data_IF_261990077595
#
_entry.id   IF_261990077595
#
_cell.length_a   1.000
_cell.length_b   1.000
_cell.length_c   1.000
_cell.angle_alpha   90.00
_cell.angle_beta   90.00
_cell.angle_gamma   90.00
#
_symmetry.space_group_name_H-M   'P 1'
#
loop_
_entity.id
_entity.type
_entity.pdbx_description
1 polymer ?
2 non-polymer ?
3 non-polymer ?
4 non-polymer ?
5 non-polymer ?
6 water ?
#
# COMPACT_ATOMS: atom_id res chain seq x y z
N UNK A 15 -8.81 -12.59 34.67
CA UNK A 15 -8.64 -11.20 34.26
C UNK A 15 -7.22 -10.92 33.76
N UNK A 16 -7.11 -9.93 32.89
CA UNK A 16 -5.83 -9.42 32.40
C UNK A 16 -5.86 -7.92 32.63
N UNK A 17 -5.26 -7.47 33.73
CA UNK A 17 -5.19 -6.06 34.08
C UNK A 17 -3.80 -5.49 33.82
N UNK A 18 -3.05 -6.06 32.89
CA UNK A 18 -1.71 -5.59 32.63
C UNK A 18 -1.73 -4.18 32.06
N UNK A 19 -2.44 -3.98 30.96
CA UNK A 19 -2.38 -2.69 30.29
C UNK A 19 -3.16 -1.61 31.03
N UNK A 20 -4.14 -2.00 31.84
CA UNK A 20 -4.89 -1.04 32.65
C UNK A 20 -3.97 -0.33 33.65
N UNK A 22 -0.14 2.07 34.59
CA UNK A 22 0.78 2.63 33.59
C UNK A 22 0.31 4.01 33.15
N UNK A 23 1.06 5.05 33.53
CA UNK A 23 0.76 6.41 33.09
C UNK A 23 1.81 6.99 32.18
N UNK A 24 3.01 6.40 32.13
CA UNK A 24 4.06 6.92 31.28
C UNK A 24 4.16 5.99 30.08
N UNK A 25 3.54 6.42 28.99
CA UNK A 25 3.72 5.79 27.69
C UNK A 25 2.97 6.64 26.69
N UNK A 26 3.43 6.68 25.44
CA UNK A 26 2.70 7.39 24.40
C UNK A 26 2.59 6.47 23.20
N UNK A 27 1.49 6.59 22.48
CA UNK A 27 1.14 5.61 21.45
C UNK A 27 0.73 6.34 20.20
N UNK A 28 1.29 5.93 19.06
CA UNK A 28 0.99 6.56 17.78
C UNK A 28 0.56 5.51 16.77
N UNK A 29 -0.35 5.92 15.89
CA UNK A 29 -0.67 5.17 14.67
C UNK A 29 0.42 5.44 13.64
N UNK A 30 0.90 4.38 12.99
CA UNK A 30 1.81 4.48 11.85
C UNK A 30 1.07 3.90 10.67
N UNK A 31 0.95 4.69 9.60
CA UNK A 31 0.39 4.19 8.34
C UNK A 31 1.52 4.04 7.32
N UNK A 32 1.50 2.94 6.57
CA UNK A 32 2.44 2.73 5.47
C UNK A 32 1.68 2.46 4.19
N UNK A 33 2.02 3.18 3.10
CA UNK A 33 1.40 2.85 1.82
C UNK A 33 1.95 1.55 1.27
N UNK A 34 3.13 1.13 1.76
CA UNK A 34 3.89 0.04 1.16
C UNK A 34 3.96 -1.16 2.09
N UNK A 35 3.62 -2.33 1.56
CA UNK A 35 3.85 -3.55 2.31
C UNK A 35 5.34 -3.89 2.35
N UNK A 36 6.09 -3.49 1.33
CA UNK A 36 7.53 -3.74 1.36
C UNK A 36 8.19 -3.01 2.52
N UNK A 37 7.74 -1.78 2.78
CA UNK A 37 8.34 -1.02 3.87
C UNK A 37 8.07 -1.68 5.22
N UNK A 38 6.88 -2.25 5.42
CA UNK A 38 6.60 -3.06 6.61
C UNK A 38 7.62 -4.19 6.72
N UNK A 39 7.78 -4.97 5.64
CA UNK A 39 8.74 -6.09 5.70
C UNK A 39 10.15 -5.61 6.00
N UNK A 40 10.56 -4.48 5.43
CA UNK A 40 11.89 -3.96 5.67
C UNK A 40 12.04 -3.51 7.12
N UNK A 41 10.99 -2.89 7.67
CA UNK A 41 11.02 -2.47 9.06
C UNK A 41 11.15 -3.64 10.01
N UNK A 42 10.43 -4.72 9.74
CA UNK A 42 10.49 -5.91 10.60
C UNK A 42 11.86 -6.56 10.48
N UNK A 43 12.41 -6.61 9.27
CA UNK A 43 13.71 -7.27 9.07
C UNK A 43 14.84 -6.54 9.77
N UNK A 44 14.87 -5.20 9.68
CA UNK A 44 16.02 -4.43 10.13
C UNK A 44 15.73 -3.58 11.36
N UNK A 45 14.49 -3.63 11.88
CA UNK A 45 14.09 -2.86 13.06
C UNK A 45 14.41 -1.38 12.93
N UNK A 46 13.96 -0.78 11.83
CA UNK A 46 14.09 0.65 11.60
C UNK A 46 12.81 1.16 10.95
N UNK A 47 12.64 2.48 11.03
CA UNK A 47 11.50 3.15 10.41
C UNK A 47 11.90 4.58 10.08
N UNK A 48 11.07 5.23 9.26
CA UNK A 48 11.14 6.66 9.01
C UNK A 48 9.74 7.11 8.64
N UNK A 49 9.34 8.29 9.12
CA UNK A 49 8.03 8.87 8.78
C UNK A 49 8.22 10.06 7.86
N UNK A 50 7.16 10.86 7.72
CA UNK A 50 7.21 12.16 7.06
C UNK A 50 8.04 13.13 7.91
N UNK A 51 8.30 14.31 7.34
CA UNK A 51 8.96 15.35 8.11
C UNK A 51 8.18 15.68 9.38
N UNK A 52 6.89 15.99 9.25
CA UNK A 52 6.12 16.35 10.44
C UNK A 52 5.93 15.14 11.36
N UNK A 53 5.78 13.94 10.78
CA UNK A 53 5.68 12.74 11.60
C UNK A 53 6.95 12.48 12.40
N UNK A 54 8.11 12.55 11.73
CA UNK A 54 9.36 12.39 12.44
C UNK A 54 9.49 13.39 13.58
N UNK A 55 9.10 14.64 13.33
CA UNK A 55 9.18 15.66 14.36
C UNK A 55 8.33 15.29 15.58
N UNK A 56 7.11 14.80 15.33
CA UNK A 56 6.21 14.43 16.42
C UNK A 56 6.77 13.26 17.22
N UNK A 57 7.24 12.24 16.52
CA UNK A 57 7.74 11.04 17.19
C UNK A 57 9.01 11.34 17.96
N UNK A 58 9.90 12.16 17.37
CA UNK A 58 11.14 12.51 18.03
C UNK A 58 10.85 13.27 19.33
N UNK A 59 9.89 14.20 19.28
CA UNK A 59 9.57 14.97 20.48
C UNK A 59 9.02 14.08 21.59
N UNK A 60 8.13 13.14 21.23
CA UNK A 60 7.59 12.20 22.20
C UNK A 60 8.67 11.32 22.80
N UNK A 61 9.56 10.78 21.94
CA UNK A 61 10.61 9.90 22.42
C UNK A 61 11.56 10.63 23.37
N UNK A 62 11.94 11.85 22.99
CA UNK A 62 12.94 12.57 23.78
C UNK A 62 12.35 13.04 25.09
N UNK A 63 11.09 13.50 25.08
CA UNK A 63 10.43 13.92 26.31
C UNK A 63 10.15 12.76 27.25
N UNK A 64 9.98 11.55 26.71
CA UNK A 64 9.83 10.38 27.56
C UNK A 64 11.06 10.14 28.43
N UNK A 65 12.25 10.42 27.89
CA UNK A 65 13.49 10.25 28.65
C UNK A 65 13.59 8.85 29.25
N UNK A 66 13.11 7.85 28.50
CA UNK A 66 13.19 6.48 28.97
C UNK A 66 12.28 6.12 30.13
N UNK A 67 11.32 6.99 30.49
CA UNK A 67 10.43 6.71 31.62
C UNK A 67 9.23 5.85 31.23
N UNK A 68 9.04 5.56 29.95
CA UNK A 68 7.98 4.71 29.48
C UNK A 68 8.18 4.45 28.00
N UNK A 69 7.36 3.60 27.40
CA UNK A 69 7.55 3.28 25.98
C UNK A 69 6.84 4.28 25.07
N UNK A 70 7.37 4.41 23.86
CA UNK A 70 6.62 4.99 22.75
C UNK A 70 6.24 3.82 21.85
N UNK A 71 4.94 3.54 21.75
CA UNK A 71 4.46 2.42 20.97
C UNK A 71 3.95 2.94 19.64
N UNK A 72 4.14 2.11 18.61
CA UNK A 72 3.77 2.40 17.23
C UNK A 72 2.86 1.28 16.76
N UNK A 73 1.65 1.63 16.33
CA UNK A 73 0.64 0.69 15.90
C UNK A 73 0.57 0.76 14.38
N UNK A 74 1.07 -0.26 13.70
CA UNK A 74 1.30 -0.22 12.25
C UNK A 74 0.11 -0.76 11.47
N UNK A 75 -0.19 -0.10 10.35
CA UNK A 75 -1.27 -0.51 9.47
C UNK A 75 -0.96 -0.04 8.06
N UNK A 76 -1.09 -0.94 7.09
CA UNK A 76 -0.91 -0.57 5.68
C UNK A 76 -2.19 0.09 5.17
N UNK A 77 -2.04 1.26 4.54
CA UNK A 77 -3.18 2.02 4.03
C UNK A 77 -4.02 1.18 3.09
N UNK A 78 -5.32 1.11 3.37
CA UNK A 78 -6.24 0.36 2.53
C UNK A 78 -6.35 -1.12 2.82
N UNK A 79 -5.48 -1.67 3.67
CA UNK A 79 -5.43 -3.11 3.89
C UNK A 79 -6.60 -3.62 4.73
N UNK A 80 -7.19 -2.76 5.55
CA UNK A 80 -8.29 -3.17 6.40
C UNK A 80 -7.89 -3.84 7.69
N UNK A 81 -6.60 -3.83 8.05
CA UNK A 81 -6.16 -4.42 9.31
C UNK A 81 -4.88 -3.75 9.78
N UNK A 82 -4.68 -3.77 11.08
CA UNK A 82 -3.35 -3.50 11.62
C UNK A 82 -2.48 -4.72 11.43
N UNK A 83 -1.17 -4.51 11.33
CA UNK A 83 -0.26 -5.61 11.08
C UNK A 83 0.76 -5.83 12.20
N UNK A 84 0.79 -4.98 13.22
CA UNK A 84 1.66 -5.25 14.34
C UNK A 84 1.94 -4.01 15.18
N UNK A 85 2.83 -4.20 16.15
CA UNK A 85 3.16 -3.21 17.16
C UNK A 85 4.67 -3.17 17.30
N UNK A 86 5.25 -1.98 17.36
CA UNK A 86 6.67 -1.82 17.60
C UNK A 86 6.88 -0.74 18.63
N UNK A 87 8.04 -0.79 19.28
CA UNK A 87 8.43 0.26 20.21
C UNK A 87 9.52 1.10 19.56
N UNK A 88 9.37 2.43 19.61
CA UNK A 88 10.46 3.32 19.26
C UNK A 88 11.66 3.07 20.16
N UNK A 89 12.86 2.94 19.55
CA UNK A 89 14.04 2.58 20.31
C UNK A 89 15.22 3.53 20.11
N UNK A 90 15.04 4.63 19.38
CA UNK A 90 16.05 5.65 19.28
C UNK A 90 15.40 6.97 18.90
N UNK A 91 16.14 8.05 19.11
CA UNK A 91 15.76 9.34 18.54
C UNK A 91 15.92 9.30 17.02
N UNK A 92 15.38 10.33 16.35
CA UNK A 92 15.43 10.39 14.89
C UNK A 92 16.80 10.91 14.46
N UNK A 93 17.46 10.16 13.58
CA UNK A 93 18.64 10.61 12.85
C UNK A 93 18.16 11.11 11.50
N UNK A 94 18.27 12.42 11.26
CA UNK A 94 17.68 13.03 10.08
C UNK A 94 18.58 13.02 8.86
N UNK A 95 19.83 12.60 9.00
CA UNK A 95 20.80 12.66 7.90
C UNK A 95 21.29 11.24 7.66
N UNK A 96 20.59 10.51 6.79
CA UNK A 96 20.91 9.12 6.53
C UNK A 96 20.75 8.85 5.04
N UNK A 97 21.16 7.65 4.65
CA UNK A 97 21.11 7.24 3.26
C UNK A 97 19.70 7.43 2.69
N UNK A 98 19.62 8.03 1.51
CA UNK A 98 18.34 8.25 0.88
C UNK A 98 17.90 7.00 0.10
N UNK A 99 16.60 6.91 -0.20
CA UNK A 99 16.12 5.90 -1.11
C UNK A 99 16.08 4.46 -0.62
N UNK A 100 16.12 4.21 0.70
CA UNK A 100 16.12 2.84 1.18
C UNK A 100 14.72 2.23 1.27
N UNK A 101 13.67 3.05 1.15
CA UNK A 101 12.28 2.59 1.22
C UNK A 101 11.69 2.58 -0.18
N UNK A 102 10.42 2.16 -0.28
CA UNK A 102 9.80 2.00 -1.60
C UNK A 102 9.81 3.32 -2.39
N UNK A 103 9.40 4.41 -1.76
CA UNK A 103 9.44 5.73 -2.37
C UNK A 103 10.58 6.54 -1.78
N UNK A 104 11.14 7.43 -2.58
CA UNK A 104 12.24 8.27 -2.10
C UNK A 104 11.67 9.58 -1.53
N UNK A 105 10.78 9.42 -0.56
CA UNK A 105 10.00 10.50 0.04
C UNK A 105 10.32 10.73 1.51
N UNK A 106 11.24 9.96 2.08
CA UNK A 106 11.47 9.93 3.52
C UNK A 106 12.90 10.36 3.81
N UNK A 107 13.05 11.22 4.81
CA UNK A 107 14.34 11.76 5.19
C UNK A 107 14.62 11.35 6.62
N UNK A 108 15.59 10.46 6.82
CA UNK A 108 16.02 10.08 8.16
C UNK A 108 15.71 8.64 8.49
N UNK A 109 15.94 8.30 9.77
CA UNK A 109 15.86 6.92 10.25
C UNK A 109 15.79 6.93 11.77
N UNK A 110 15.04 5.99 12.34
CA UNK A 110 15.14 5.71 13.77
C UNK A 110 14.95 4.23 14.03
N UNK A 111 15.44 3.78 15.17
CA UNK A 111 15.35 2.37 15.52
C UNK A 111 13.97 2.06 16.08
N UNK A 112 13.49 0.85 15.80
CA UNK A 112 12.30 0.32 16.45
C UNK A 112 12.62 -1.09 16.92
N UNK A 113 11.72 -1.63 17.74
CA UNK A 113 11.73 -3.04 18.07
C UNK A 113 10.33 -3.58 17.86
N UNK A 114 10.15 -4.41 16.84
CA UNK A 114 8.84 -5.01 16.64
C UNK A 114 8.60 -6.00 17.77
N UNK A 115 7.50 -5.82 18.49
CA UNK A 115 7.18 -6.70 19.59
C UNK A 115 5.96 -7.54 19.31
N UNK A 116 5.26 -7.29 18.20
CA UNK A 116 4.08 -8.05 17.85
C UNK A 116 3.89 -7.95 16.34
N UNK A 117 3.91 -9.09 15.64
CA UNK A 117 3.61 -9.10 14.20
C UNK A 117 2.40 -10.01 14.02
N UNK A 118 1.22 -9.42 13.84
CA UNK A 118 0.04 -10.20 13.50
C UNK A 118 -1.03 -9.28 12.95
N UNK A 119 -1.83 -9.84 12.05
CA UNK A 119 -2.92 -9.09 11.47
C UNK A 119 -4.10 -9.06 12.44
N UNK A 120 -4.63 -7.86 12.63
CA UNK A 120 -5.79 -7.61 13.49
C UNK A 120 -6.80 -6.81 12.67
N UNK A 121 -7.93 -7.42 12.31
CA UNK A 121 -8.89 -6.75 11.44
C UNK A 121 -9.41 -5.47 12.05
N UNK A 122 -9.72 -4.49 11.18
CA UNK A 122 -10.25 -3.23 11.66
C UNK A 122 -11.56 -3.44 12.42
N UNK A 123 -12.33 -4.47 12.06
CA UNK A 123 -13.57 -4.74 12.77
C UNK A 123 -13.36 -4.90 14.27
N UNK A 124 -12.18 -5.39 14.68
CA UNK A 124 -11.88 -5.61 16.09
C UNK A 124 -11.60 -4.31 16.84
N UNK A 125 -11.27 -3.24 16.13
CA UNK A 125 -10.81 -2.00 16.72
C UNK A 125 -11.69 -0.78 16.44
N UNK A 126 -12.62 -0.87 15.49
CA UNK A 126 -13.28 0.33 14.97
C UNK A 126 -14.26 0.96 15.95
N UNK A 127 -14.60 0.29 17.05
CA UNK A 127 -15.47 0.89 18.06
C UNK A 127 -14.71 1.74 19.07
N UNK A 128 -13.38 1.76 19.01
CA UNK A 128 -12.57 2.60 19.86
C UNK A 128 -12.37 3.93 19.12
N UNK A 129 -12.82 5.02 19.71
CA UNK A 129 -12.80 6.34 19.07
C UNK A 129 -11.82 7.26 19.78
N UNK A 130 -11.29 8.23 19.05
CA UNK A 130 -10.23 9.10 19.56
C UNK A 130 -10.81 10.49 19.84
N UNK A 131 -10.90 10.84 21.13
CA UNK A 131 -11.44 12.16 21.47
C UNK A 131 -10.59 13.31 20.94
N UNK A 132 -9.31 13.06 20.65
CA UNK A 132 -8.43 14.08 20.11
C UNK A 132 -8.46 14.13 18.59
N UNK A 133 -9.26 13.29 17.95
CA UNK A 133 -9.44 13.31 16.51
C UNK A 133 -10.91 13.25 16.14
N UNK A 134 -11.69 14.18 16.73
CA UNK A 134 -13.10 14.36 16.40
C UNK A 134 -13.95 13.10 16.64
N UNK A 135 -13.60 12.29 17.66
CA UNK A 135 -14.33 11.08 18.00
C UNK A 135 -14.32 10.07 16.84
N UNK A 136 -13.36 10.19 15.93
CA UNK A 136 -13.26 9.27 14.80
C UNK A 136 -12.72 7.92 15.26
N UNK A 137 -13.18 6.82 14.65
CA UNK A 137 -12.62 5.50 14.95
C UNK A 137 -11.11 5.50 14.81
N UNK A 138 -10.45 4.79 15.73
CA UNK A 138 -8.99 4.70 15.69
C UNK A 138 -8.52 4.13 14.36
N UNK A 139 -9.35 3.30 13.72
CA UNK A 139 -9.07 2.68 12.43
C UNK A 139 -9.18 3.66 11.26
N UNK A 140 -9.64 4.89 11.49
CA UNK A 140 -9.68 5.92 10.46
C UNK A 140 -8.62 7.00 10.69
N UNK A 141 -7.51 6.63 11.33
CA UNK A 141 -6.46 7.58 11.63
C UNK A 141 -5.50 7.74 10.45
N UNK A 142 -4.88 8.90 10.40
CA UNK A 142 -3.77 9.17 9.49
C UNK A 142 -2.43 8.85 10.18
N UNK A 143 -1.38 8.83 9.36
CA UNK A 143 -0.03 8.57 9.85
C UNK A 143 0.33 9.50 11.01
N UNK A 144 0.94 8.91 12.05
CA UNK A 144 1.40 9.53 13.31
C UNK A 144 0.31 10.25 14.08
N UNK A 145 -0.96 9.92 13.85
CA UNK A 145 -2.02 10.26 14.80
C UNK A 145 -1.67 9.71 16.19
N UNK A 146 -1.69 10.58 17.22
CA UNK A 146 -1.42 10.07 18.56
C UNK A 146 -2.72 9.55 19.17
N UNK A 147 -2.62 8.50 19.98
CA UNK A 147 -3.77 7.83 20.62
C UNK A 147 -3.74 8.18 22.10
N UNK A 148 -4.84 8.70 22.67
CA UNK A 148 -4.88 8.93 24.12
C UNK A 148 -4.58 7.64 24.87
N UNK A 149 -3.90 7.76 26.01
CA UNK A 149 -3.40 6.58 26.69
C UNK A 149 -4.52 5.63 27.10
N UNK A 150 -5.65 6.16 27.57
CA UNK A 150 -6.71 5.25 27.96
C UNK A 150 -7.26 4.48 26.77
N UNK A 151 -7.33 5.11 25.58
CA UNK A 151 -7.76 4.38 24.39
C UNK A 151 -6.67 3.44 23.91
N UNK A 152 -5.40 3.85 24.04
CA UNK A 152 -4.30 2.98 23.62
C UNK A 152 -4.25 1.69 24.43
N UNK A 153 -4.56 1.77 25.73
CA UNK A 153 -4.61 0.56 26.54
C UNK A 153 -5.66 -0.40 26.01
N UNK A 154 -6.81 0.13 25.59
CA UNK A 154 -7.86 -0.71 25.04
C UNK A 154 -7.42 -1.35 23.73
N UNK A 155 -6.74 -0.57 22.88
CA UNK A 155 -6.29 -1.09 21.60
C UNK A 155 -5.26 -2.20 21.81
N UNK A 156 -4.30 -1.97 22.70
CA UNK A 156 -3.25 -2.95 22.92
C UNK A 156 -3.80 -4.25 23.48
N UNK A 157 -4.78 -4.16 24.37
CA UNK A 157 -5.35 -5.38 24.92
C UNK A 157 -6.06 -6.19 23.84
N UNK A 158 -6.76 -5.50 22.93
CA UNK A 158 -7.43 -6.20 21.83
C UNK A 158 -6.41 -6.84 20.88
N UNK A 159 -5.33 -6.12 20.56
CA UNK A 159 -4.32 -6.70 19.68
C UNK A 159 -3.69 -7.92 20.34
N UNK A 160 -3.39 -7.82 21.64
CA UNK A 160 -2.71 -8.92 22.32
C UNK A 160 -3.57 -10.18 22.33
N UNK A 161 -4.86 -10.02 22.52
CA UNK A 161 -5.74 -11.16 22.71
C UNK A 161 -6.40 -11.65 21.43
N UNK A 162 -6.13 -11.02 20.28
CA UNK A 162 -6.78 -11.46 19.06
C UNK A 162 -6.20 -12.79 18.58
N UNK A 163 -7.08 -13.65 18.07
CA UNK A 163 -6.67 -14.95 17.55
C UNK A 163 -7.42 -15.30 16.27
N UNK B 16 0.86 10.22 -31.08
CA UNK B 16 -0.05 9.58 -32.03
C UNK B 16 0.62 8.40 -32.74
N UNK B 17 1.92 8.19 -32.45
CA UNK B 17 2.59 6.99 -32.94
C UNK B 17 2.14 5.74 -32.21
N UNK B 18 1.55 5.89 -31.01
CA UNK B 18 1.31 4.78 -30.11
C UNK B 18 -0.18 4.51 -29.98
N UNK B 19 -0.55 3.22 -30.01
CA UNK B 19 -1.90 2.76 -29.69
C UNK B 19 -2.95 3.43 -30.57
N UNK B 20 -2.62 3.65 -31.84
CA UNK B 20 -3.59 4.14 -32.80
C UNK B 20 -4.46 3.02 -33.35
N UNK B 21 -4.00 1.77 -33.33
CA UNK B 21 -4.73 0.64 -33.91
C UNK B 21 -5.17 -0.30 -32.79
N UNK B 22 -6.07 0.20 -31.96
CA UNK B 22 -6.68 -0.56 -30.87
C UNK B 22 -8.18 -0.65 -31.14
N UNK B 23 -8.55 -1.48 -32.11
CA UNK B 23 -9.96 -1.57 -32.51
C UNK B 23 -10.79 -2.22 -31.40
N UNK B 24 -10.29 -3.31 -30.83
CA UNK B 24 -11.02 -4.03 -29.81
C UNK B 24 -10.23 -4.01 -28.51
N UNK B 25 -10.58 -4.89 -27.59
CA UNK B 25 -9.74 -5.08 -26.43
C UNK B 25 -10.10 -4.15 -25.29
N UNK B 26 -9.43 -4.39 -24.18
CA UNK B 26 -9.95 -3.93 -22.90
C UNK B 26 -8.77 -3.62 -22.01
N UNK B 27 -8.99 -2.71 -21.07
CA UNK B 27 -7.88 -2.13 -20.31
C UNK B 27 -8.29 -2.05 -18.84
N UNK B 28 -7.38 -2.47 -17.96
CA UNK B 28 -7.65 -2.48 -16.53
C UNK B 28 -6.52 -1.77 -15.79
N UNK B 29 -6.89 -1.10 -14.68
CA UNK B 29 -5.95 -0.58 -13.70
C UNK B 29 -5.46 -1.72 -12.82
N UNK B 30 -4.15 -1.77 -12.57
CA UNK B 30 -3.56 -2.67 -11.57
C UNK B 30 -2.95 -1.81 -10.48
N UNK B 31 -3.32 -2.07 -9.24
CA UNK B 31 -2.70 -1.43 -8.09
C UNK B 31 -1.85 -2.45 -7.35
N UNK B 32 -0.82 -1.97 -6.67
CA UNK B 32 0.01 -2.90 -5.90
C UNK B 32 0.44 -2.27 -4.59
N UNK B 33 0.36 -3.06 -3.52
CA UNK B 33 0.96 -2.69 -2.25
C UNK B 33 2.48 -2.86 -2.21
N UNK B 34 3.09 -3.36 -3.29
CA UNK B 34 4.46 -3.84 -3.25
C UNK B 34 5.18 -3.45 -4.54
N UNK B 35 6.21 -2.62 -4.41
CA UNK B 35 7.11 -2.40 -5.53
C UNK B 35 7.89 -3.65 -5.87
N UNK B 36 8.19 -4.47 -4.85
CA UNK B 36 8.96 -5.68 -5.12
C UNK B 36 8.18 -6.60 -6.05
N UNK B 37 6.86 -6.69 -5.85
CA UNK B 37 6.02 -7.52 -6.72
C UNK B 37 6.06 -7.01 -8.16
N UNK B 38 6.04 -5.69 -8.35
CA UNK B 38 6.19 -5.12 -9.69
C UNK B 38 7.54 -5.54 -10.30
N UNK B 39 8.61 -5.41 -9.53
CA UNK B 39 9.92 -5.80 -10.03
C UNK B 39 9.94 -7.27 -10.45
N UNK B 40 9.32 -8.14 -9.65
CA UNK B 40 9.22 -9.56 -10.00
C UNK B 40 8.43 -9.72 -11.29
N UNK B 41 7.33 -8.97 -11.40
CA UNK B 41 6.50 -9.02 -12.60
C UNK B 41 7.27 -8.66 -13.86
N UNK B 42 8.08 -7.60 -13.79
CA UNK B 42 8.88 -7.17 -14.93
C UNK B 42 9.94 -8.19 -15.25
N UNK B 43 10.55 -8.77 -14.21
CA UNK B 43 11.61 -9.76 -14.43
C UNK B 43 11.09 -11.01 -15.12
N UNK B 44 9.97 -11.55 -14.67
CA UNK B 44 9.52 -12.87 -15.10
C UNK B 44 8.27 -12.81 -15.96
N UNK B 45 7.79 -11.61 -16.30
CA UNK B 45 6.60 -11.41 -17.12
C UNK B 45 5.42 -12.26 -16.63
N UNK B 46 5.08 -12.07 -15.36
CA UNK B 46 3.95 -12.75 -14.72
C UNK B 46 3.31 -11.79 -13.75
N UNK B 47 2.06 -12.09 -13.39
CA UNK B 47 1.32 -11.30 -12.41
C UNK B 47 0.24 -12.16 -11.77
N UNK B 48 -0.32 -11.64 -10.68
CA UNK B 48 -1.38 -12.26 -9.91
C UNK B 48 -2.17 -11.14 -9.24
N UNK B 49 -3.51 -11.26 -9.18
CA UNK B 49 -4.35 -10.28 -8.49
C UNK B 49 -5.01 -10.93 -7.27
N UNK B 50 -6.03 -10.26 -6.72
CA UNK B 50 -6.92 -10.90 -5.76
C UNK B 50 -7.73 -11.99 -6.46
N UNK B 51 -8.51 -12.72 -5.65
CA UNK B 51 -9.40 -13.72 -6.23
C UNK B 51 -10.39 -13.04 -7.18
N UNK B 52 -11.06 -11.98 -6.70
CA UNK B 52 -12.04 -11.32 -7.54
C UNK B 52 -11.38 -10.59 -8.72
N UNK B 53 -10.16 -10.07 -8.54
CA UNK B 53 -9.45 -9.47 -9.65
C UNK B 53 -9.04 -10.49 -10.69
N UNK B 54 -8.52 -11.64 -10.26
CA UNK B 54 -8.15 -12.69 -11.21
C UNK B 54 -9.35 -13.11 -12.04
N UNK B 55 -10.49 -13.31 -11.38
CA UNK B 55 -11.70 -13.71 -12.10
C UNK B 55 -12.11 -12.66 -13.13
N UNK B 56 -12.03 -11.38 -12.76
CA UNK B 56 -12.38 -10.30 -13.69
C UNK B 56 -11.46 -10.30 -14.90
N UNK B 57 -10.14 -10.43 -14.66
CA UNK B 57 -9.19 -10.37 -15.75
C UNK B 57 -9.28 -11.62 -16.62
N UNK B 58 -9.51 -12.77 -15.99
CA UNK B 58 -9.64 -14.03 -16.73
C UNK B 58 -10.82 -13.98 -17.67
N UNK B 59 -11.97 -13.50 -17.16
CA UNK B 59 -13.17 -13.39 -17.99
C UNK B 59 -12.94 -12.46 -19.18
N UNK B 60 -12.29 -11.32 -18.96
CA UNK B 60 -12.01 -10.42 -20.08
C UNK B 60 -11.03 -11.06 -21.08
N UNK B 61 -10.01 -11.76 -20.59
CA UNK B 61 -9.05 -12.40 -21.51
C UNK B 61 -9.72 -13.50 -22.32
N UNK B 62 -10.50 -14.36 -21.65
CA UNK B 62 -11.13 -15.47 -22.34
C UNK B 62 -12.16 -14.99 -23.36
N UNK B 63 -12.97 -13.99 -22.99
CA UNK B 63 -13.97 -13.47 -23.90
C UNK B 63 -13.35 -12.76 -25.09
N UNK B 64 -12.09 -12.35 -24.98
CA UNK B 64 -11.46 -11.62 -26.06
C UNK B 64 -10.99 -12.59 -27.15
N UNK B 65 -10.68 -13.83 -26.75
CA UNK B 65 -10.36 -14.93 -27.67
C UNK B 65 -9.33 -14.51 -28.73
N UNK B 66 -8.39 -13.67 -28.33
CA UNK B 66 -7.34 -13.24 -29.23
C UNK B 66 -7.71 -12.17 -30.23
N UNK B 67 -8.92 -11.61 -30.15
CA UNK B 67 -9.35 -10.60 -31.11
C UNK B 67 -8.70 -9.24 -30.86
N UNK B 68 -8.20 -8.98 -29.66
CA UNK B 68 -7.56 -7.73 -29.34
C UNK B 68 -6.77 -7.85 -28.04
N UNK B 69 -6.10 -6.78 -27.63
CA UNK B 69 -5.25 -6.86 -26.44
C UNK B 69 -6.02 -6.55 -25.16
N UNK B 70 -5.58 -7.17 -24.07
CA UNK B 70 -5.98 -6.78 -22.73
C UNK B 70 -4.77 -6.11 -22.12
N UNK B 71 -4.88 -4.81 -21.86
CA UNK B 71 -3.79 -4.01 -21.33
C UNK B 71 -4.00 -3.77 -19.86
N UNK B 72 -2.88 -3.66 -19.14
CA UNK B 72 -2.87 -3.46 -17.70
C UNK B 72 -2.05 -2.22 -17.42
N UNK B 73 -2.64 -1.24 -16.70
CA UNK B 73 -1.98 0.01 -16.38
C UNK B 73 -1.58 -0.04 -14.91
N UNK B 74 -0.28 -0.16 -14.63
CA UNK B 74 0.18 -0.47 -13.27
C UNK B 74 0.45 0.80 -12.47
N UNK B 75 0.08 0.78 -11.18
CA UNK B 75 0.40 1.90 -10.31
C UNK B 75 0.59 1.38 -8.89
N UNK B 76 1.70 1.77 -8.27
CA UNK B 76 2.00 1.33 -6.91
C UNK B 76 1.28 2.26 -5.94
N UNK B 77 0.58 1.66 -4.96
CA UNK B 77 -0.15 2.44 -3.97
C UNK B 77 0.74 3.47 -3.30
N UNK B 78 0.26 4.71 -3.24
CA UNK B 78 0.98 5.78 -2.57
C UNK B 78 2.17 6.34 -3.32
N UNK B 79 2.40 5.93 -4.57
CA UNK B 79 3.56 6.36 -5.31
C UNK B 79 3.35 7.70 -6.02
N UNK B 80 2.10 8.08 -6.26
CA UNK B 80 1.80 9.27 -7.03
C UNK B 80 2.08 9.16 -8.50
N UNK B 81 2.28 7.95 -9.02
CA UNK B 81 2.60 7.83 -10.44
C UNK B 81 2.32 6.41 -10.91
N UNK B 82 1.92 6.30 -12.19
CA UNK B 82 1.81 5.00 -12.82
C UNK B 82 3.22 4.56 -13.18
N UNK B 83 3.44 3.25 -13.23
CA UNK B 83 4.81 2.78 -13.42
C UNK B 83 4.99 1.96 -14.69
N UNK B 84 3.93 1.69 -15.43
CA UNK B 84 4.09 1.13 -16.76
C UNK B 84 2.82 0.48 -17.26
N UNK B 85 2.99 -0.25 -18.36
CA UNK B 85 1.90 -0.92 -19.07
C UNK B 85 2.38 -2.31 -19.44
N UNK B 86 1.52 -3.29 -19.23
CA UNK B 86 1.75 -4.65 -19.68
C UNK B 86 0.54 -5.16 -20.44
N UNK B 87 0.76 -6.10 -21.34
CA UNK B 87 -0.33 -6.80 -21.96
C UNK B 87 -0.48 -8.16 -21.30
N UNK B 88 -1.72 -8.54 -21.03
CA UNK B 88 -1.99 -9.84 -20.47
C UNK B 88 -1.90 -10.89 -21.58
N UNK B 89 -1.15 -11.96 -21.32
CA UNK B 89 -0.73 -12.87 -22.38
C UNK B 89 -1.12 -14.33 -22.13
N UNK B 90 -1.87 -14.61 -21.08
CA UNK B 90 -2.41 -15.95 -20.84
C UNK B 90 -3.63 -15.81 -19.95
N UNK B 91 -4.41 -16.89 -19.91
CA UNK B 91 -5.49 -17.02 -18.95
C UNK B 91 -4.93 -17.26 -17.56
N UNK B 92 -5.80 -17.16 -16.56
CA UNK B 92 -5.35 -17.32 -15.18
C UNK B 92 -5.19 -18.80 -14.87
N UNK B 93 -4.04 -19.17 -14.33
CA UNK B 93 -3.85 -20.46 -13.69
C UNK B 93 -4.01 -20.25 -12.19
N UNK B 94 -5.01 -20.90 -11.61
CA UNK B 94 -5.33 -20.67 -10.21
C UNK B 94 -4.60 -21.60 -9.25
N UNK B 95 -3.97 -22.67 -9.74
CA UNK B 95 -3.34 -23.67 -8.89
C UNK B 95 -1.84 -23.61 -9.16
N UNK B 96 -1.13 -22.81 -8.37
CA UNK B 96 0.28 -22.58 -8.58
C UNK B 96 0.98 -22.51 -7.22
N UNK B 97 2.30 -22.46 -7.29
CA UNK B 97 3.14 -22.42 -6.10
C UNK B 97 2.71 -21.29 -5.16
N UNK B 98 2.59 -21.62 -3.89
CA UNK B 98 2.23 -20.61 -2.90
C UNK B 98 3.46 -19.79 -2.49
N UNK B 99 3.19 -18.59 -1.95
CA UNK B 99 4.23 -17.82 -1.30
C UNK B 99 5.29 -17.18 -2.18
N UNK B 100 5.01 -16.94 -3.47
CA UNK B 100 6.04 -16.44 -4.39
C UNK B 100 6.04 -14.92 -4.48
N UNK B 101 5.03 -14.27 -3.94
CA UNK B 101 4.92 -12.81 -3.95
C UNK B 101 5.18 -12.25 -2.55
N UNK B 102 5.00 -10.93 -2.43
CA UNK B 102 5.31 -10.22 -1.19
C UNK B 102 4.45 -10.71 -0.04
N UNK B 103 3.25 -11.16 -0.35
CA UNK B 103 2.31 -11.70 0.63
C UNK B 103 1.72 -13.00 0.10
N UNK B 104 1.32 -13.87 1.03
CA UNK B 104 0.74 -15.16 0.66
C UNK B 104 -0.63 -15.02 0.00
N UNK B 105 -1.35 -13.93 0.24
CA UNK B 105 -2.71 -13.77 -0.30
C UNK B 105 -2.76 -13.63 -1.83
N UNK B 106 -1.63 -13.37 -2.50
CA UNK B 106 -1.64 -13.28 -3.95
C UNK B 106 -1.46 -14.71 -4.48
N UNK B 107 -2.57 -15.35 -4.85
CA UNK B 107 -2.63 -16.75 -5.27
C UNK B 107 -2.97 -16.86 -6.76
N UNK B 108 -2.29 -17.77 -7.47
CA UNK B 108 -2.50 -17.96 -8.89
C UNK B 108 -1.49 -17.19 -9.72
N UNK B 109 -1.64 -17.29 -11.05
CA UNK B 109 -0.64 -16.69 -11.92
C UNK B 109 -1.19 -16.58 -13.35
N UNK B 110 -0.83 -15.50 -14.03
CA UNK B 110 -0.99 -15.42 -15.48
C UNK B 110 0.20 -14.69 -16.08
N UNK B 111 0.44 -14.94 -17.37
CA UNK B 111 1.53 -14.33 -18.09
C UNK B 111 1.18 -12.89 -18.50
N UNK B 112 2.20 -12.05 -18.56
CA UNK B 112 2.07 -10.70 -19.10
C UNK B 112 3.27 -10.44 -19.99
N UNK B 113 3.18 -9.37 -20.78
CA UNK B 113 4.32 -8.84 -21.52
C UNK B 113 4.41 -7.34 -21.26
N UNK B 114 5.40 -6.91 -20.48
CA UNK B 114 5.57 -5.50 -20.22
C UNK B 114 5.95 -4.76 -21.50
N UNK B 115 5.29 -3.63 -21.73
CA UNK B 115 5.49 -2.80 -22.91
C UNK B 115 6.24 -1.52 -22.57
N UNK B 116 5.80 -0.83 -21.52
CA UNK B 116 6.49 0.35 -21.01
C UNK B 116 6.78 0.11 -19.53
N UNK B 117 8.01 0.40 -19.13
CA UNK B 117 8.38 0.53 -17.72
C UNK B 117 8.89 1.96 -17.55
N UNK B 118 8.05 2.83 -16.99
CA UNK B 118 8.39 4.24 -16.87
C UNK B 118 7.46 4.86 -15.84
N UNK B 119 8.00 5.75 -15.02
CA UNK B 119 7.19 6.47 -14.05
C UNK B 119 6.56 7.68 -14.72
N UNK B 120 5.24 7.75 -14.66
CA UNK B 120 4.47 8.85 -15.21
C UNK B 120 3.67 9.47 -14.07
N UNK B 121 3.90 10.74 -13.75
CA UNK B 121 3.21 11.36 -12.60
C UNK B 121 1.70 11.38 -12.79
N UNK B 122 0.97 11.16 -11.68
CA UNK B 122 -0.48 11.22 -11.75
C UNK B 122 -0.98 12.57 -12.25
N UNK B 123 -0.19 13.63 -12.09
CA UNK B 123 -0.58 14.94 -12.58
C UNK B 123 -0.85 14.91 -14.09
N UNK B 124 -0.16 14.05 -14.83
CA UNK B 124 -0.36 13.93 -16.26
C UNK B 124 -1.64 13.19 -16.64
N UNK B 125 -2.27 12.48 -15.70
CA UNK B 125 -3.38 11.57 -15.97
C UNK B 125 -4.66 11.91 -15.24
N UNK B 126 -4.61 12.78 -14.22
CA UNK B 126 -5.74 12.93 -13.31
C UNK B 126 -6.93 13.63 -13.95
N UNK B 127 -6.72 14.31 -15.09
CA UNK B 127 -7.83 14.94 -15.81
C UNK B 127 -8.70 13.93 -16.54
N UNK B 128 -8.27 12.67 -16.68
CA UNK B 128 -9.04 11.64 -17.37
C UNK B 128 -9.98 10.99 -16.37
N UNK B 129 -11.29 11.05 -16.64
CA UNK B 129 -12.28 10.53 -15.71
C UNK B 129 -13.02 9.34 -16.31
N UNK B 130 -13.47 8.45 -15.43
CA UNK B 130 -14.08 7.19 -15.85
C UNK B 130 -15.60 7.28 -15.70
N UNK B 131 -16.32 7.25 -16.82
CA UNK B 131 -17.77 7.34 -16.77
C UNK B 131 -18.41 6.10 -16.14
N UNK B 132 -17.70 4.97 -16.07
CA UNK B 132 -18.18 3.80 -15.38
C UNK B 132 -17.81 3.77 -13.90
N UNK B 133 -17.11 4.79 -13.41
CA UNK B 133 -16.76 4.86 -11.99
C UNK B 133 -17.11 6.25 -11.43
N UNK B 134 -18.35 6.68 -11.64
CA UNK B 134 -18.86 7.94 -11.08
C UNK B 134 -18.02 9.16 -11.51
N UNK B 135 -17.47 9.10 -12.72
CA UNK B 135 -16.65 10.17 -13.29
C UNK B 135 -15.46 10.53 -12.40
N UNK B 136 -14.96 9.54 -11.63
CA UNK B 136 -13.77 9.76 -10.81
C UNK B 136 -12.51 9.74 -11.67
N UNK B 137 -11.48 10.49 -11.26
CA UNK B 137 -10.21 10.47 -12.01
C UNK B 137 -9.68 9.05 -12.13
N UNK B 138 -9.05 8.77 -13.27
CA UNK B 138 -8.49 7.44 -13.47
C UNK B 138 -7.43 7.17 -12.41
N UNK B 139 -6.79 8.21 -11.90
CA UNK B 139 -5.76 8.08 -10.87
C UNK B 139 -6.30 7.70 -9.50
N UNK B 140 -7.63 7.69 -9.32
CA UNK B 140 -8.24 7.30 -8.06
C UNK B 140 -8.88 5.92 -8.16
N UNK B 141 -8.40 5.08 -9.07
CA UNK B 141 -9.00 3.79 -9.30
C UNK B 141 -8.45 2.76 -8.31
N UNK B 142 -9.25 1.73 -8.07
CA UNK B 142 -8.83 0.57 -7.30
C UNK B 142 -8.35 -0.53 -8.23
N UNK B 143 -7.75 -1.55 -7.63
CA UNK B 143 -7.23 -2.70 -8.35
C UNK B 143 -8.29 -3.34 -9.24
N UNK B 144 -7.93 -3.55 -10.52
CA UNK B 144 -8.73 -4.18 -11.58
C UNK B 144 -9.98 -3.40 -11.96
N UNK B 145 -10.03 -2.11 -11.59
CA UNK B 145 -10.98 -1.20 -12.23
C UNK B 145 -10.83 -1.25 -13.75
N UNK B 146 -11.93 -1.51 -14.46
CA UNK B 146 -11.88 -1.49 -15.93
C UNK B 146 -12.01 -0.06 -16.45
N UNK B 147 -11.29 0.25 -17.52
CA UNK B 147 -11.22 1.60 -18.08
C UNK B 147 -11.96 1.60 -19.41
N UNK B 148 -12.93 2.50 -19.62
CA UNK B 148 -13.57 2.59 -20.94
C UNK B 148 -12.53 2.78 -22.04
N UNK B 149 -12.78 2.16 -23.20
CA UNK B 149 -11.72 2.08 -24.21
C UNK B 149 -11.23 3.46 -24.66
N UNK B 150 -12.14 4.43 -24.80
CA UNK B 150 -11.67 5.73 -25.27
C UNK B 150 -10.82 6.43 -24.21
N UNK B 151 -11.15 6.25 -22.92
CA UNK B 151 -10.29 6.82 -21.88
C UNK B 151 -8.97 6.07 -21.79
N UNK B 152 -9.02 4.74 -21.92
CA UNK B 152 -7.80 3.94 -21.87
C UNK B 152 -6.84 4.34 -22.98
N UNK B 153 -7.35 4.61 -24.19
CA UNK B 153 -6.48 5.06 -25.26
C UNK B 153 -5.77 6.35 -24.89
N UNK B 154 -6.47 7.28 -24.21
CA UNK B 154 -5.85 8.53 -23.82
C UNK B 154 -4.73 8.30 -22.80
N UNK B 155 -4.96 7.39 -21.85
CA UNK B 155 -3.95 7.09 -20.83
C UNK B 155 -2.74 6.43 -21.47
N UNK B 156 -2.98 5.44 -22.34
CA UNK B 156 -1.87 4.72 -22.96
C UNK B 156 -1.00 5.65 -23.79
N UNK B 157 -1.62 6.54 -24.58
CA UNK B 157 -0.83 7.46 -25.38
C UNK B 157 -0.03 8.43 -24.52
N UNK B 158 -0.61 8.87 -23.39
CA UNK B 158 0.12 9.76 -22.51
C UNK B 158 1.32 9.03 -21.91
N UNK B 159 1.11 7.80 -21.44
CA UNK B 159 2.21 7.07 -20.83
C UNK B 159 3.31 6.82 -21.87
N UNK B 160 2.91 6.41 -23.07
CA UNK B 160 3.88 6.07 -24.10
C UNK B 160 4.75 7.26 -24.48
N UNK B 161 4.15 8.45 -24.57
CA UNK B 161 4.85 9.62 -25.07
C UNK B 161 5.52 10.45 -23.96
N UNK B 162 5.30 10.12 -22.70
CA UNK B 162 5.83 10.93 -21.62
C UNK B 162 7.36 10.84 -21.59
N UNK B 163 8.01 11.99 -21.47
CA UNK B 163 9.47 12.03 -21.35
C UNK B 163 9.88 12.68 -20.03
X LIG C 1 -7.29 0.93 6.35
X LIG C 1 -8.18 0.64 5.23
X LIG C 1 -6.36 2.00 5.94
X LIG C 1 -8.03 1.36 7.54
X LIG C 1 -6.53 -0.30 6.67
X LIG D 1 5.80 16.49 5.20
X LIG D 1 4.61 15.94 4.53
X LIG D 1 6.00 17.88 4.78
X LIG D 1 5.58 16.46 6.65
X LIG D 1 6.98 15.69 4.85
X LIG E 1 17.12 -6.42 1.35
X LIG E 1 16.00 -6.11 0.45
X LIG E 1 18.23 -6.94 0.54
X LIG E 1 17.53 -5.22 2.05
X LIG E 1 16.70 -7.45 2.32
X LIG F 1 -1.87 8.56 6.05
X LIG G 1 -12.99 -0.16 8.23
X LIG H 1 6.53 4.21 4.11
X LIG H 1 9.10 4.40 5.34
X LIG H 1 6.70 5.04 5.13
X LIG H 1 5.65 5.87 5.54
X LIG H 1 3.62 6.78 5.43
X LIG H 1 2.17 7.08 5.02
X LIG H 1 4.47 5.81 4.81
X LIG H 1 5.38 4.16 3.43
X LIG H 1 7.94 5.10 5.84
X LIG H 1 5.54 6.81 6.50
X LIG H 1 4.29 7.33 6.44
X LIG H 1 4.37 4.94 3.78
X LIG I 1 16.07 17.98 11.61
X LIG I 1 14.77 18.49 11.74
X LIG I 1 16.54 18.19 10.14
X LIG I 1 17.77 17.62 9.90
X LIG I 1 15.40 17.63 9.21
X LIG I 1 14.19 18.18 9.63
X LIG J 1 15.87 21.58 11.53
X LIG J 1 14.62 21.33 10.97
X LIG J 1 16.87 21.82 10.35
X LIG J 1 18.05 21.09 10.52
X LIG J 1 16.11 21.44 9.04
X LIG J 1 17.07 20.89 8.18
X LIG K 1 -10.96 -11.28 -3.76
X LIG L 1 0.77 -7.64 -5.16
X LIG L 1 1.17 -9.88 -6.87
X LIG L 1 -0.20 -8.01 -5.96
X LIG L 1 -1.42 -7.27 -5.93
X LIG L 1 -2.83 -5.72 -5.26
X LIG L 1 -3.46 -4.53 -4.51
X LIG L 1 -1.52 -6.22 -5.05
X LIG L 1 0.66 -6.62 -4.30
X LIG L 1 -0.06 -9.10 -6.89
X LIG L 1 -2.57 -7.39 -6.63
X LIG L 1 -3.43 -6.45 -6.19
X LIG L 1 -0.47 -5.91 -4.23
X LIG M 1 -11.50 -19.94 -8.79
X LIG M 1 -11.46 -19.83 -10.20
X LIG M 1 -10.13 -20.51 -8.35
X LIG M 1 -9.88 -20.34 -7.00
X LIG M 1 -10.10 -21.98 -8.82
X LIG M 1 -10.47 -21.99 -10.18
X LIG N 1 -0.58 -13.15 3.65
X LIG N 1 -1.38 -12.29 2.92
X LIG N 1 0.63 -12.35 4.17
X LIG N 1 0.45 -11.91 5.48
X LIG N 1 1.81 -13.32 4.06
X LIG N 1 2.96 -12.61 4.40
X LIG O 1 -18.10 13.09 -20.73
X LIG O 1 -18.10 13.36 -22.10
X LIG O 1 -16.77 12.40 -20.40
X LIG O 1 -16.51 11.36 -21.26
X LIG O 1 -15.70 13.50 -20.49
X LIG O 1 -15.28 13.54 -21.83
X LIG P 1 -0.70 7.39 -5.11
X LIG P 1 -1.21 8.67 -4.82
X LIG P 1 -1.75 6.65 -5.91
X LIG P 1 -2.32 7.42 -6.91
X LIG P 1 -2.78 6.16 -4.89
X LIG P 1 -2.55 4.80 -4.75
X LIG Q 1 -2.42 -20.78 -22.25
X LIG Q 1 -1.16 -20.54 -21.68
X LIG Q 1 -3.46 -20.03 -21.39
X LIG Q 1 -3.96 -18.91 -22.05
X LIG Q 1 -4.57 -21.08 -21.12
X LIG Q 1 -4.50 -21.42 -19.75
#
# INVERSE_FOLDING_TARGET
MGSSYHHHHHHSSGENLYFQHMKHGRVFIIKSYSEDDIHRSIKYNIWCSTEHGNKRLDAAYRSMNGKGPVYLLFSVNGSGHFCGVAEMKSAVDYNTCAGVWSQDKWKGRFDVRWIFVKDVPNSQLRHIRLENNENKPVTNSRDTQEVPLEKAKQVLKIIASYKHTTS
MGSSYHHHHHHSSGENLYFQHMKHGRVFIIKSYSEDDIHRSIKYNIWCSTEHGNKRLDAAYRSMNGKGPVYLLFSVNGSGHFCGVAEMKSAVDYNTCAGVWSQDKWKGRFDVRWIFVKDVPNSQLRHIRLENNENKPVTNSRDTQEVPLEKAKQVLKIIASYKHTTS
SO4 S O1 O2 O3 O4
SO4 S O1 O2 O3 O4
SO4 S O1 O2 O3 O4
CL CL
CL CL
5ZK N12 C01 C03 C04 C07 C08 C09 C11 N02 N05 N06 N10
GOL C1 O1 C2 O2 C3 O3
GOL C1 O1 C2 O2 C3 O3
CL CL
5ZK N12 C01 C03 C04 C07 C08 C09 C11 N02 N05 N06 N10
GOL C1 O1 C2 O2 C3 O3
GOL C1 O1 C2 O2 C3 O3
GOL C1 O1 C2 O2 C3 O3
GOL C1 O1 C2 O2 C3 O3
GOL C1 O1 C2 O2 C3 O3
#
